data_IF_889436329047
#
_entry.id   IF_889436329047
#
_cell.length_a   1.000
_cell.length_b   1.000
_cell.length_c   1.000
_cell.angle_alpha   90.00
_cell.angle_beta   90.00
_cell.angle_gamma   90.00
#
_symmetry.space_group_name_H-M   'P 1'
#
loop_
_entity.id
_entity.type
_entity.pdbx_description
1 polymer ?
#
# COMPACT_ATOMS: atom_id res chain seq x y z
N UNK A 1 -8.70 -0.74 15.06
CA UNK A 1 -9.41 -0.78 14.07
C UNK A 1 -8.99 -0.94 12.56
N UNK A 2 -8.01 -0.79 12.10
CA UNK A 2 -7.94 -1.26 10.89
C UNK A 2 -7.65 -2.59 10.30
N UNK A 3 -7.75 -3.44 11.28
CA UNK A 3 -7.74 -5.28 11.28
C UNK A 3 -8.71 -5.75 10.77
N UNK A 4 -10.28 -5.30 10.14
CA UNK A 4 -11.27 -5.50 9.74
C UNK A 4 -12.12 -4.61 8.97
N UNK A 5 -11.35 -3.90 8.56
CA UNK A 5 -12.06 -2.51 7.11
C UNK A 5 -11.78 -3.35 5.82
N UNK A 6 -12.61 -3.38 5.16
CA UNK A 6 -12.32 -3.59 3.84
C UNK A 6 -12.09 -2.84 2.68
N UNK A 7 -11.16 -2.92 1.63
CA UNK A 7 -10.44 -2.07 1.04
C UNK A 7 -11.29 -2.02 -0.64
N UNK A 8 -10.93 -0.93 -1.18
CA UNK A 8 -11.35 -0.52 -2.61
C UNK A 8 -10.29 -0.05 -3.19
N UNK A 9 -10.03 -0.17 -4.61
CA UNK A 9 -9.29 0.69 -5.26
C UNK A 9 -9.72 1.70 -5.25
N UNK A 10 -9.04 3.03 -5.84
CA UNK A 10 -9.15 4.30 -5.77
C UNK A 10 -10.15 4.23 -7.44
N UNK A 11 -9.51 3.92 -8.25
CA UNK A 11 -9.52 3.10 -9.54
C UNK A 11 -9.70 1.66 -9.87
N UNK A 12 -11.04 0.73 -10.59
CA UNK A 12 -10.94 -0.56 -10.51
C UNK A 12 -10.22 -1.45 -11.80
N UNK A 13 -9.83 -0.02 -12.54
CA UNK A 13 -8.48 -0.86 -13.47
C UNK A 13 -7.58 -1.07 -12.56
N UNK A 14 -6.89 -0.27 -11.54
CA UNK A 14 -5.57 -0.28 -11.44
C UNK A 14 -4.96 -1.80 -11.41
N UNK A 15 -5.86 -2.67 -10.38
CA UNK A 15 -5.44 -4.02 -9.83
C UNK A 15 -5.17 -4.67 -11.47
N UNK A 16 -6.10 -4.60 -12.19
CA UNK A 16 -6.09 -5.84 -13.81
C UNK A 16 -4.65 -5.17 -14.15
N UNK A 17 -4.17 -4.02 -14.15
CA UNK A 17 -2.99 -3.00 -14.54
C UNK A 17 -2.07 -3.58 -13.92
N UNK A 18 -1.90 -3.96 -13.07
CA UNK A 18 -0.89 -4.22 -12.24
C UNK A 18 -0.46 -5.71 -12.52
N UNK A 19 -1.74 -6.71 -12.44
CA UNK A 19 -1.34 -8.03 -12.84
C UNK A 19 -1.11 -8.23 -14.24
N UNK A 20 -1.47 -7.00 -15.07
CA UNK A 20 -1.18 -7.41 -16.50
C UNK A 20 0.79 -6.87 -16.74
N UNK A 21 0.93 -6.30 -16.19
CA UNK A 21 2.56 -5.97 -15.98
C UNK A 21 3.28 -6.73 -15.13
N UNK A 22 2.78 -7.66 -13.94
CA UNK A 22 3.60 -8.97 -13.77
C UNK A 22 3.83 -10.60 -14.07
N UNK A 23 2.33 -10.19 -15.29
CA UNK A 23 2.58 -10.96 -16.34
C UNK A 23 3.46 -11.23 -17.23
N UNK A 24 4.02 -9.45 -18.07
CA UNK A 24 4.55 -9.21 -18.55
C UNK A 24 6.50 -9.36 -18.11
N UNK A 25 6.36 -10.02 -17.00
CA UNK A 25 7.48 -9.89 -16.30
C UNK A 25 8.04 -8.79 -15.53
N UNK A 26 7.47 -7.61 -15.27
CA UNK A 26 7.50 -6.70 -14.55
C UNK A 26 7.18 -6.79 -13.14
N UNK A 27 9.11 -6.27 -12.58
CA UNK A 27 8.69 -6.66 -10.93
C UNK A 27 8.34 -5.37 -10.00
N UNK A 28 7.01 -5.88 -9.42
CA UNK A 28 5.90 -5.24 -8.73
C UNK A 28 6.39 -5.27 -7.04
N UNK A 29 6.62 -4.31 -6.31
CA UNK A 29 6.61 -4.38 -4.86
C UNK A 29 5.29 -3.43 -4.30
N UNK A 30 5.34 -3.65 -3.14
CA UNK A 30 4.84 -2.19 -2.31
C UNK A 30 5.89 -2.26 -1.46
N UNK A 31 5.95 -0.58 -1.22
CA UNK A 31 6.76 0.64 -0.17
C UNK A 31 5.65 0.90 0.41
N UNK A 32 5.72 0.94 1.81
CA UNK A 32 4.53 1.83 2.96
C UNK A 32 4.94 2.20 4.40
N UNK A 33 5.07 3.16 4.80
CA UNK A 33 5.14 3.77 6.01
C UNK A 33 4.03 2.46 7.09
N UNK A 34 3.52 1.64 6.86
CA UNK A 34 2.89 0.77 8.02
C UNK A 34 3.90 0.00 8.68
N UNK A 35 3.99 0.36 10.10
CA UNK A 35 4.27 -0.42 11.42
C UNK A 35 4.74 -2.01 10.56
N UNK A 36 5.44 -2.58 11.07
CA UNK A 36 5.41 -4.06 11.03
C UNK A 36 4.73 -4.75 11.74
N UNK A 37 3.81 -4.38 12.77
CA UNK A 37 2.82 -4.76 13.53
C UNK A 37 1.37 -4.81 12.37
N UNK A 38 1.22 -3.89 11.36
CA UNK A 38 0.05 -3.75 10.68
C UNK A 38 0.32 -5.13 9.29
N UNK A 39 1.23 -5.65 9.21
CA UNK A 39 1.28 -6.72 8.16
C UNK A 39 0.02 -7.97 7.81
N UNK A 40 -0.14 -8.83 9.14
CA UNK A 40 -1.47 -9.19 8.40
C UNK A 40 -2.43 -8.31 7.69
N UNK A 41 -2.86 -7.40 8.64
CA UNK A 41 -3.66 -6.70 8.11
C UNK A 41 -3.83 -6.18 6.46
N UNK A 42 -2.32 -6.08 6.46
CA UNK A 42 -2.44 -5.18 5.19
C UNK A 42 -2.24 -6.20 3.80
N UNK A 43 -1.79 -7.65 4.40
CA UNK A 43 -1.16 -8.74 3.41
C UNK A 43 -2.89 -9.03 3.04
N UNK A 44 -3.99 -8.99 4.13
CA UNK A 44 -5.16 -9.98 4.58
C UNK A 44 -6.16 -8.95 2.94
N UNK A 45 -5.91 -7.45 3.15
CA UNK A 45 -6.62 -6.47 2.53
C UNK A 45 -6.00 -6.49 1.00
N UNK A 46 -4.65 -6.67 0.77
CA UNK A 46 -4.39 -6.87 -0.53
C UNK A 46 -4.85 -8.20 -1.04
N UNK A 47 -4.93 -9.02 -0.76
CA UNK A 47 -5.21 -10.39 -1.14
C UNK A 47 -6.66 -10.29 -1.14
N UNK A 48 -7.77 -9.56 -0.58
CA UNK A 48 -8.92 -9.49 -0.52
C UNK A 48 -9.31 -8.76 -2.45
N UNK A 49 -8.14 -8.27 -2.72
CA UNK A 49 -8.40 -7.53 -4.22
C UNK A 49 -7.86 -8.02 -4.64
N UNK A 50 -7.06 -9.29 -4.90
CA UNK A 50 -6.71 -10.24 -5.71
C UNK A 50 -5.24 -9.57 -6.44
N UNK A 51 -4.76 -9.23 -5.62
CA UNK A 51 -3.27 -8.80 -5.78
C UNK A 51 -2.40 -9.76 -4.96
N UNK A 52 -1.14 -10.06 -5.56
CA UNK A 52 -0.17 -11.15 -4.95
C UNK A 52 0.95 -10.16 -5.21
N UNK A 53 1.29 -9.30 -4.31
CA UNK A 53 3.03 -8.86 -5.05
C UNK A 53 4.12 -10.01 -4.85
N UNK A 54 3.92 -10.59 -4.18
CA UNK A 54 5.11 -12.32 -4.26
C UNK A 54 4.91 -12.71 -5.56
N UNK A 55 4.24 -13.13 -6.60
CA UNK A 55 3.93 -13.13 -7.56
C UNK A 55 4.89 -12.65 -8.28
N UNK A 56 5.61 -11.34 -8.71
CA UNK A 56 6.39 -10.59 -9.58
C UNK A 56 7.85 -10.22 -8.18
N UNK A 57 7.74 -10.18 -6.94
CA UNK A 57 8.88 -9.88 -6.24
C UNK A 57 10.21 -9.44 -6.33
N UNK A 58 10.60 -8.78 -6.04
CA UNK A 58 12.10 -8.69 -6.32
C UNK A 58 13.06 -9.76 -5.83
N UNK A 59 12.82 -9.85 -4.80
CA UNK A 59 12.78 -11.60 -3.96
C UNK A 59 11.86 -11.68 -2.73
N UNK A 60 11.60 -13.30 -2.91
CA UNK A 60 10.93 -14.00 -2.03
C UNK A 60 10.83 -14.78 -0.79
N UNK A 61 12.41 -14.28 -0.03
CA UNK A 61 12.69 -14.31 1.10
C UNK A 61 12.28 -12.67 1.59
N UNK A 62 11.68 -13.14 3.08
CA UNK A 62 11.03 -12.18 4.47
C UNK A 62 12.89 -11.93 5.35
N UNK A 63 12.77 -10.43 5.42
CA UNK A 63 13.83 -10.03 6.27
C UNK A 63 13.64 -9.03 7.08
N UNK A 64 14.12 -8.71 8.06
CA UNK A 64 14.23 -7.30 8.33
C UNK A 64 14.97 -6.27 7.91
N UNK A 65 15.07 -5.44 7.68
CA UNK A 65 16.20 -4.12 7.07
C UNK A 65 16.12 -3.62 8.41
N UNK A 66 17.97 -3.21 8.79
CA UNK A 66 18.50 -2.43 9.72
C UNK A 66 18.01 -0.91 9.66
N UNK A 67 17.47 -0.24 10.76
CA UNK A 67 16.97 1.03 10.94
C UNK A 67 16.71 1.47 12.12
N UNK A 68 16.27 2.86 12.84
CA UNK A 68 16.03 3.04 13.78
C UNK A 68 15.05 2.52 14.21
N UNK A 69 13.73 2.34 14.01
CA UNK A 69 12.60 1.51 14.14
C UNK A 69 12.13 0.59 13.34
N UNK A 70 11.77 -0.45 13.70
CA UNK A 70 11.23 -1.71 13.22
C UNK A 70 10.92 -1.45 11.28
N UNK A 71 11.73 -2.53 10.36
CA UNK A 71 11.37 -2.11 9.29
C UNK A 71 11.61 -3.42 8.76
N UNK A 72 10.47 -4.07 8.02
CA UNK A 72 10.44 -5.61 7.59
C UNK A 72 10.42 -5.52 5.86
N UNK A 73 10.39 -6.27 4.69
CA UNK A 73 10.69 -6.98 3.83
C UNK A 73 9.44 -7.91 4.22
N UNK A 74 8.69 -8.57 3.45
CA UNK A 74 7.41 -9.64 3.67
C UNK A 74 6.57 -9.30 2.27
N UNK A 75 6.71 -10.84 2.00
CA UNK A 75 5.24 -10.75 0.73
C UNK A 75 5.59 -9.85 -0.21
N UNK A 76 6.79 -9.55 -0.35
CA UNK A 76 6.40 -8.24 -2.10
C UNK A 76 6.56 -6.70 -1.34
N UNK A 77 6.00 -6.87 0.04
CA UNK A 77 5.87 -5.22 0.53
C UNK A 77 7.17 -5.30 1.40
N UNK A 78 7.95 -3.73 1.11
CA UNK A 78 8.36 -3.18 2.33
C UNK A 78 7.93 -2.48 3.14
N UNK A 79 7.69 -2.66 4.81
CA UNK A 79 7.37 -2.04 5.70
C UNK A 79 8.46 -1.07 6.56
N UNK A 80 8.30 0.45 5.88
CA UNK A 80 9.39 0.83 6.15
C UNK A 80 9.44 2.00 8.23
N UNK A 81 7.45 1.81 8.47
CA UNK A 81 7.14 2.34 9.35
C UNK A 81 7.24 3.63 9.82
N UNK A 82 6.48 4.35 10.67
CA UNK A 82 6.41 5.74 10.18
C UNK A 82 7.67 7.07 10.33
N UNK A 83 8.66 6.37 11.25
CA UNK A 83 10.01 7.27 11.65
C UNK A 83 10.91 6.78 10.57
N UNK A 84 11.00 6.39 9.73
CA UNK A 84 11.89 5.86 8.79
C UNK A 84 11.56 6.71 7.25
N UNK A 85 12.83 7.30 6.50
CA UNK A 85 12.71 7.77 5.42
C UNK A 85 12.34 6.29 4.46
N UNK A 86 10.93 6.50 3.68
CA UNK A 86 11.50 5.23 2.75
C UNK A 86 12.26 5.59 1.44
N UNK A 87 13.07 6.58 0.85
CA UNK A 87 14.36 6.33 0.31
C UNK A 87 15.24 5.39 0.48
N UNK A 88 15.86 6.19 1.93
CA UNK A 88 16.77 5.66 2.91
C UNK A 88 16.74 4.29 2.94
N UNK A 89 15.47 3.45 3.14
CA UNK A 89 15.06 2.24 3.63
C UNK A 89 15.07 1.22 2.44
N UNK A 90 14.51 1.69 1.27
CA UNK A 90 14.36 1.29 0.29
C UNK A 90 16.06 1.03 -0.83
N UNK A 91 16.89 1.90 -0.22
CA UNK A 91 18.38 1.94 -0.55
C UNK A 91 19.04 0.64 0.05
N UNK A 92 18.72 0.27 0.98
CA UNK A 92 19.19 -0.52 1.91
C UNK A 92 18.93 -1.83 1.43
N UNK A 93 17.26 -1.67 1.12
CA UNK A 93 16.76 -2.96 0.77
C UNK A 93 17.67 -3.47 -0.69
N UNK A 94 17.74 -2.27 -1.22
CA UNK A 94 18.29 -3.06 -2.76
C UNK A 94 19.95 -3.30 -2.45
N UNK A 95 19.98 -2.81 -1.62
CA UNK A 95 21.77 -3.28 -1.15
C UNK A 95 21.47 -4.77 -0.35
N UNK A 96 20.85 -4.94 0.34
CA UNK A 96 20.56 -6.29 1.00
C UNK A 96 20.20 -7.12 -0.27
N UNK A 97 19.20 -6.98 -0.74
CA UNK A 97 18.95 -8.04 -2.31
C UNK A 97 20.32 -8.27 -3.30
N UNK A 98 21.50 -7.40 -3.17
CA UNK A 98 22.32 -7.30 -4.58
C UNK A 98 21.63 -7.10 -5.31
N UNK A 99 20.75 -6.00 -5.65
CA UNK A 99 19.89 -5.80 -7.16
C UNK A 99 20.10 -4.27 -7.44
N UNK A 100 20.17 -4.18 -8.54
CA UNK A 100 20.35 -2.54 -8.95
C UNK A 100 19.66 -2.43 -10.11
N UNK A 101 18.22 -2.10 -10.25
CA UNK A 101 17.04 -2.16 -11.56
C UNK A 101 17.92 -1.29 -12.05
N UNK A 102 17.79 -1.08 -13.47
CA UNK A 102 17.94 -0.25 -14.38
C UNK A 102 17.20 1.00 -14.62
N UNK A 103 15.78 0.86 -14.17
CA UNK A 103 14.60 1.80 -14.20
C UNK A 103 13.91 1.55 -13.15
N UNK A 104 13.10 2.51 -12.55
CA UNK A 104 12.03 2.26 -11.19
C UNK A 104 11.19 3.23 -11.36
N UNK A 105 9.76 3.23 -11.42
CA UNK A 105 8.66 3.85 -11.49
C UNK A 105 7.85 3.74 -10.03
N UNK A 106 8.15 4.87 -9.65
CA UNK A 106 7.28 4.95 -7.92
C UNK A 106 6.06 5.93 -8.06
N UNK A 107 5.12 5.28 -7.26
CA UNK A 107 4.19 5.95 -7.13
C UNK A 107 3.38 5.85 -5.79
N UNK A 108 3.04 7.25 -5.42
CA UNK A 108 2.68 7.41 -3.88
C UNK A 108 1.80 8.29 -4.32
N UNK A 109 0.32 8.82 -3.52
CA UNK A 109 -0.29 9.25 -3.13
C UNK A 109 0.37 10.71 -2.29
N UNK A 110 1.43 10.76 -1.35
CA UNK A 110 2.37 12.40 -1.44
C UNK A 110 3.61 12.34 -1.86
N UNK A 111 3.55 13.48 -2.91
CA UNK A 111 4.86 14.72 -3.46
C UNK A 111 5.75 14.26 -2.76
N UNK A 112 6.03 14.19 -1.30
CA UNK A 112 7.10 14.33 -0.08
C UNK A 112 8.02 12.68 -0.66
N UNK A 113 7.30 11.82 -0.57
CA UNK A 113 7.43 10.39 -0.71
C UNK A 113 8.58 10.21 -1.96
N UNK A 114 7.28 10.76 -3.22
CA UNK A 114 8.14 10.85 -4.53
C UNK A 114 9.54 11.15 -4.70
N UNK A 115 9.50 12.55 -3.94
CA UNK A 115 10.65 13.29 -4.06
C UNK A 115 11.93 12.89 -3.47
N UNK A 116 11.43 12.47 -1.82
CA UNK A 116 11.98 11.90 -0.96
C UNK A 116 13.03 10.10 -1.53
N UNK A 117 12.36 9.68 -2.86
CA UNK A 117 12.67 8.06 -3.22
C UNK A 117 13.64 8.72 -4.02
N UNK A 118 13.16 9.85 -5.31
CA UNK A 118 14.39 10.39 -6.07
C UNK A 118 15.26 10.77 -5.52
N UNK A 119 15.20 11.13 -4.66
CA UNK A 119 16.28 12.22 -4.09
C UNK A 119 18.04 11.29 -3.38
N UNK A 120 17.02 9.87 -2.69
CA UNK A 120 17.82 8.52 -2.36
C UNK A 120 18.80 7.74 -3.29
N UNK A 121 18.03 7.66 -4.52
CA UNK A 121 18.24 6.89 -5.77
C UNK A 121 19.20 8.14 -6.87
N UNK A 122 19.39 9.23 -6.56
CA UNK A 122 19.93 10.01 -7.05
C UNK A 122 21.88 9.80 -6.87
N UNK A 123 22.66 9.31 -8.33
CA UNK A 123 23.84 9.53 -8.63
C UNK A 123 23.82 7.50 -8.41
N UNK A 124 22.85 7.32 -8.37
CA UNK A 124 23.10 5.17 -8.31
C UNK A 124 23.03 4.87 -9.69
N UNK A 125 22.86 5.64 -10.98
CA UNK A 125 22.79 5.09 -12.05
C UNK A 125 21.48 4.13 -12.50
N UNK A 126 19.88 4.84 -11.69
CA UNK A 126 19.06 4.27 -12.18
C UNK A 126 18.26 5.34 -12.37
N UNK A 127 17.20 5.14 -13.63
CA UNK A 127 16.64 5.66 -13.72
C UNK A 127 15.51 5.49 -13.32
N UNK A 128 14.77 7.20 -12.76
CA UNK A 128 13.59 7.31 -12.11
C UNK A 128 12.65 7.73 -12.45
N UNK A 129 11.00 7.55 -12.18
CA UNK A 129 9.69 7.66 -12.29
C UNK A 129 9.18 8.18 -11.58
N UNK A 130 9.06 9.34 -11.25
CA UNK A 130 7.95 10.10 -10.13
C UNK A 130 6.81 9.75 -10.58
N UNK A 131 5.48 9.38 -9.80
CA UNK A 131 4.02 9.79 -9.86
C UNK A 131 3.72 10.33 -8.71
N UNK A 132 3.36 11.26 -8.74
CA UNK A 132 2.53 11.76 -7.74
C UNK A 132 0.83 11.61 -7.98
N UNK A 133 0.59 10.55 -7.27
CA UNK A 133 -0.81 10.07 -7.39
C UNK A 133 -2.17 11.07 -6.92
N UNK A 134 -2.72 12.14 -7.23
CA UNK A 134 -3.66 13.21 -7.10
C UNK A 134 -5.12 12.56 -7.01
N UNK A 135 -5.24 11.56 -7.70
CA UNK A 135 -7.01 11.20 -7.87
C UNK A 135 -7.28 10.95 -6.45
N UNK A 136 -6.80 10.71 -5.23
CA UNK A 136 -7.27 10.75 -4.39
C UNK A 136 -8.02 11.67 -3.26
N UNK A 137 -7.53 12.68 -4.13
CA UNK A 137 -7.55 14.32 -3.17
C UNK A 137 -8.84 15.02 -4.37
N UNK A 138 -9.53 13.71 -5.31
CA UNK A 138 -10.67 14.47 -6.03
C UNK A 138 -12.23 13.33 -5.87
N UNK A 139 -11.43 12.04 -5.17
CA UNK A 139 -12.45 11.11 -4.55
C UNK A 139 -13.55 12.04 -3.63
N UNK A 140 -14.93 11.98 -3.60
CA UNK A 140 -15.84 13.44 -2.58
C UNK A 140 -15.56 12.31 -1.60
N UNK A 141 -16.17 13.15 -0.68
CA UNK A 141 -15.93 12.71 1.00
C UNK A 141 -16.79 12.50 1.43
N UNK A 142 -16.85 10.75 1.44
CA UNK A 142 -18.00 10.08 1.85
C UNK A 142 -18.33 10.76 3.18
N UNK A 143 -18.00 10.85 4.22
CA UNK A 143 -18.73 11.22 5.30
C UNK A 143 -19.83 11.32 5.62
N UNK A 144 -21.20 10.78 5.87
CA UNK A 144 -21.93 10.94 6.74
C UNK A 144 -22.70 10.83 8.05
N UNK A 145 -22.65 12.12 8.98
CA UNK A 145 -23.62 12.07 10.44
C UNK A 145 -24.42 10.66 10.00
N UNK A 146 -25.22 10.54 9.76
CA UNK A 146 -25.99 9.44 9.64
C UNK A 146 -25.95 8.19 9.74
N UNK A 147 -25.07 7.77 8.89
CA UNK A 147 -24.04 6.46 8.57
C UNK A 147 -23.21 6.33 9.46
N UNK A 148 -22.46 7.29 10.23
CA UNK A 148 -21.58 7.07 11.12
C UNK A 148 -22.25 6.97 12.54
N UNK A 149 -23.60 7.07 12.78
CA UNK A 149 -24.18 7.15 13.92
C UNK A 149 -24.71 5.48 13.96
N UNK A 150 -25.27 5.16 12.74
CA UNK A 150 -25.80 3.77 12.45
C UNK A 150 -24.87 2.78 12.83
N UNK A 151 -23.03 2.99 12.06
CA UNK A 151 -22.31 2.30 12.16
C UNK A 151 -22.06 2.14 13.80
N UNK A 152 -22.10 2.92 14.36
CA UNK A 152 -21.55 3.32 15.87
C UNK A 152 -22.42 2.14 16.96
N UNK A 153 -23.70 1.66 16.13
CA UNK A 153 -24.54 0.38 16.95
C UNK A 153 -23.66 -0.57 17.15
N UNK A 154 -23.20 -1.03 15.84
CA UNK A 154 -22.51 -2.09 14.98
C UNK A 154 -20.62 -2.17 15.15
N UNK A 155 -20.25 -1.48 16.10
CA UNK A 155 -19.00 -1.16 16.42
C UNK A 155 -18.25 -2.56 16.85
N UNK A 156 -18.82 -3.55 16.90
CA UNK A 156 -18.08 -5.00 16.96
C UNK A 156 -18.02 -5.51 15.34
N UNK A 157 -18.98 -5.66 14.49
CA UNK A 157 -18.86 -5.63 13.13
C UNK A 157 -18.71 -4.33 12.20
N UNK A 158 -17.45 -4.38 12.37
CA UNK A 158 -17.02 -2.96 11.00
C UNK A 158 -17.70 -2.74 9.88
N UNK A 159 -19.07 -1.94 9.86
CA UNK A 159 -19.99 -1.86 8.67
C UNK A 159 -19.42 -0.75 7.82
N UNK A 160 -18.90 -1.01 5.97
CA UNK A 160 -19.15 -0.28 5.25
C UNK A 160 -20.41 0.62 5.12
N UNK A 161 -19.77 2.16 4.40
CA UNK A 161 -21.40 2.82 4.17
C UNK A 161 -21.91 2.22 3.36
N UNK A 162 -21.73 1.29 2.26
CA UNK A 162 -22.83 0.32 1.45
C UNK A 162 -23.97 -0.39 2.69
N UNK A 163 -22.70 -1.14 3.29
CA UNK A 163 -23.61 -2.01 4.20
C UNK A 163 -24.44 -1.33 5.39
N UNK A 164 -24.02 -0.13 5.39
CA UNK A 164 -25.03 0.62 6.87
C UNK A 164 -26.32 0.96 5.80
N UNK A 165 -26.26 1.41 4.73
CA UNK A 165 -27.36 1.81 3.93
C UNK A 165 -28.20 0.80 3.32
N UNK A 166 -27.31 -0.43 3.35
CA UNK A 166 -28.57 -1.60 3.11
C UNK A 166 -29.53 -2.05 4.39
N UNK A 167 -28.32 -2.12 5.06
CA UNK A 167 -29.51 -2.71 6.75
C UNK A 167 -30.22 -0.90 7.01
N UNK A 168 -30.20 -0.13 6.95
CA UNK A 168 -30.72 1.38 7.27
C UNK A 168 -32.28 1.13 5.85
N UNK A 169 -32.08 0.72 4.68
CA UNK A 169 -33.02 0.69 3.87
C UNK A 169 -34.12 -0.85 4.00
N UNK A 170 -33.69 -1.68 4.61
CA UNK A 170 -34.40 -2.78 5.25
C UNK A 170 -34.75 -3.07 6.50
N UNK A 171 -34.60 -1.95 7.60
CA UNK A 171 -35.20 -1.46 8.83
C UNK A 171 -34.73 -2.55 9.47
N UNK A 172 -33.29 -3.18 9.46
CA UNK A 172 -32.65 -4.41 9.92
C UNK A 172 -31.89 -3.15 10.82
N UNK A 173 -31.87 -2.93 12.08
CA UNK A 173 -31.39 -3.00 13.09
C UNK A 173 -30.65 -3.97 14.13
#
# INVERSE_FOLDING_TARGET
MQKVCPVKPVEEAFIPALALLQQRGIVIMGLTHRQPSLVDSTLRQVTSLGLNFLDSAPVKTTFSVPSKTPTMYIQGILFTGEFNKKGEIFVLFLLIINKQPKKIVFIDDKRSHVEEVEMALMGQGIEYIGVHYTAIEHVEKVYSPEIAEFQYKFLTKILSNDGALLLMQHGLE
#
